data_IF_690181479477
#
_entry.id   IF_690181479477
#
_cell.length_a   1.000
_cell.length_b   1.000
_cell.length_c   1.000
_cell.angle_alpha   90.00
_cell.angle_beta   90.00
_cell.angle_gamma   90.00
#
_symmetry.space_group_name_H-M   'P 1'
#
loop_
_entity.id
_entity.type
_entity.pdbx_description
1 polymer ?
#
# COMPACT_ATOMS: atom_id res chain seq x y z
N UNK A 1 -31.54 19.41 47.69
CA UNK A 1 -30.59 21.09 47.39
C UNK A 1 -31.39 21.02 46.07
N UNK A 2 -32.21 22.15 45.80
CA UNK A 2 -31.57 23.49 45.46
C UNK A 2 -31.60 23.72 43.88
N UNK A 3 -32.55 24.22 42.90
CA UNK A 3 -33.04 25.36 43.03
C UNK A 3 -31.97 25.80 41.39
N UNK A 4 -32.15 26.68 40.80
CA UNK A 4 -33.51 26.94 39.94
C UNK A 4 -33.21 27.00 38.69
N UNK A 5 -33.73 27.72 37.14
CA UNK A 5 -34.96 27.90 36.95
C UNK A 5 -35.37 27.72 35.87
N UNK A 6 -36.63 28.22 34.66
CA UNK A 6 -37.10 27.47 33.41
C UNK A 6 -37.23 29.38 33.00
N UNK A 7 -36.76 29.56 31.67
CA UNK A 7 -38.08 30.14 30.52
C UNK A 7 -37.09 29.85 29.38
N UNK A 8 -38.29 29.74 28.04
CA UNK A 8 -38.31 29.46 26.82
C UNK A 8 -38.65 30.83 26.12
N UNK A 9 -38.17 30.79 24.95
CA UNK A 9 -39.18 31.73 23.92
C UNK A 9 -38.60 30.70 22.62
N UNK A 10 -40.15 30.68 21.82
CA UNK A 10 -40.00 30.34 20.82
C UNK A 10 -40.13 31.29 19.36
N UNK A 11 -39.08 31.58 18.56
CA UNK A 11 -39.07 32.43 17.48
C UNK A 11 -38.71 31.85 16.42
N UNK A 12 -39.49 32.14 14.96
CA UNK A 12 -38.68 31.36 13.66
C UNK A 12 -38.04 32.20 13.33
N UNK A 13 -37.00 31.70 11.91
CA UNK A 13 -36.31 31.88 10.97
C UNK A 13 -35.16 33.30 11.37
N UNK A 14 -33.66 32.64 11.08
CA UNK A 14 -33.38 33.11 9.56
C UNK A 14 -32.06 32.26 9.57
N UNK A 15 -32.48 31.23 7.59
CA UNK A 15 -31.35 31.89 6.78
C UNK A 15 -29.55 31.84 7.40
N UNK A 16 -29.03 30.30 6.80
CA UNK A 16 -27.84 30.82 6.39
C UNK A 16 -26.81 30.42 6.52
N UNK A 17 -25.69 29.85 4.99
CA UNK A 17 -24.26 29.49 5.49
C UNK A 17 -24.01 27.79 6.26
N UNK A 18 -23.33 26.60 5.92
CA UNK A 18 -23.30 26.66 4.40
C UNK A 18 -21.78 25.46 4.71
N UNK A 19 -22.75 24.31 4.27
CA UNK A 19 -21.79 23.32 3.65
C UNK A 19 -22.12 23.18 2.35
N UNK A 20 -21.67 23.56 1.28
CA UNK A 20 -21.63 23.17 -0.16
C UNK A 20 -20.75 21.85 -0.27
N UNK A 21 -21.60 20.72 0.02
CA UNK A 21 -21.10 19.86 -0.96
C UNK A 21 -20.88 19.93 -2.50
N UNK A 22 -19.56 20.34 -2.93
CA UNK A 22 -19.66 20.52 -4.46
C UNK A 22 -20.22 19.23 -5.69
N UNK A 23 -21.42 18.94 -5.50
CA UNK A 23 -21.98 18.06 -6.21
C UNK A 23 -22.28 18.25 -7.52
N UNK A 24 -20.73 18.24 -7.88
CA UNK A 24 -21.07 18.79 -10.06
C UNK A 24 -22.14 17.81 -10.44
N UNK A 25 -22.54 18.60 -11.07
CA UNK A 25 -23.93 18.51 -11.55
C UNK A 25 -23.99 17.68 -12.80
N UNK A 26 -23.65 16.24 -13.13
CA UNK A 26 -23.55 15.82 -14.15
C UNK A 26 -24.90 15.63 -15.05
N UNK A 27 -24.52 16.92 -16.21
CA UNK A 27 -25.71 17.44 -17.31
C UNK A 27 -25.19 16.49 -18.34
N UNK A 28 -26.09 15.50 -18.68
CA UNK A 28 -25.91 14.42 -20.07
C UNK A 28 -26.28 15.84 -20.92
N UNK A 29 -25.48 15.77 -22.04
CA UNK A 29 -25.51 16.77 -22.95
C UNK A 29 -25.21 16.00 -24.71
N UNK A 30 -26.23 15.80 -25.51
CA UNK A 30 -25.78 15.51 -26.60
C UNK A 30 -25.11 16.06 -27.83
N UNK A 31 -23.83 15.60 -27.66
CA UNK A 31 -22.66 16.34 -28.72
C UNK A 31 -22.47 15.56 -29.71
N UNK A 32 -22.61 16.29 -31.20
CA UNK A 32 -22.27 16.07 -32.60
C UNK A 32 -20.67 15.31 -32.31
N UNK A 33 -20.98 14.73 -33.59
CA UNK A 33 -19.38 13.59 -33.19
C UNK A 33 -17.99 14.39 -33.60
N UNK A 34 -18.06 16.01 -34.08
CA UNK A 34 -16.88 16.60 -34.21
C UNK A 34 -16.63 17.86 -33.04
N UNK A 35 -17.71 17.71 -32.45
CA UNK A 35 -18.07 18.23 -30.81
C UNK A 35 -17.18 17.65 -29.76
N UNK A 36 -18.09 16.42 -30.04
CA UNK A 36 -17.19 15.07 -28.84
C UNK A 36 -15.63 14.83 -29.46
N UNK A 37 -15.35 15.15 -30.81
CA UNK A 37 -13.39 14.96 -31.03
C UNK A 37 -13.18 15.83 -30.76
N UNK A 38 -13.62 17.16 -30.66
CA UNK A 38 -13.01 18.43 -30.13
C UNK A 38 -13.15 18.36 -28.58
N UNK A 39 -14.05 17.97 -27.95
CA UNK A 39 -13.88 17.94 -25.87
C UNK A 39 -12.96 16.89 -26.02
N UNK A 40 -12.79 15.70 -26.48
CA UNK A 40 -11.69 14.45 -26.49
C UNK A 40 -10.10 15.10 -26.66
N UNK A 41 -10.13 15.76 -27.16
CA UNK A 41 -8.90 16.30 -27.98
C UNK A 41 -8.49 17.24 -26.57
N UNK A 42 -9.26 18.40 -26.73
CA UNK A 42 -8.81 19.18 -25.26
C UNK A 42 -8.96 18.58 -23.89
N UNK A 43 -10.03 17.42 -23.46
CA UNK A 43 -8.78 16.91 -22.58
C UNK A 43 -7.89 15.63 -23.08
N UNK A 44 -6.99 15.92 -23.69
CA UNK A 44 -6.26 14.67 -24.25
C UNK A 44 -5.00 14.99 -23.52
N UNK A 45 -4.70 16.51 -22.67
CA UNK A 45 -3.52 16.57 -22.35
C UNK A 45 -3.90 16.48 -20.79
N UNK A 46 -5.28 16.63 -20.52
CA UNK A 46 -5.43 16.32 -18.71
C UNK A 46 -5.46 14.59 -18.43
N UNK A 47 -5.64 14.03 -19.29
CA UNK A 47 -5.97 12.41 -19.38
C UNK A 47 -4.67 11.48 -19.72
N UNK A 48 -3.50 12.54 -20.42
CA UNK A 48 -2.12 12.01 -20.74
C UNK A 48 -1.20 12.74 -18.73
N UNK A 49 -1.69 13.96 -18.33
CA UNK A 49 -1.29 14.77 -17.38
C UNK A 49 -1.78 13.47 -16.16
N UNK A 50 -3.26 12.71 -15.75
CA UNK A 50 -3.52 11.71 -15.11
C UNK A 50 -2.78 10.48 -15.27
N UNK A 51 -2.12 9.89 -16.65
CA UNK A 51 -1.66 9.10 -16.89
C UNK A 51 -0.26 8.70 -16.17
N UNK A 52 0.68 10.21 -16.35
CA UNK A 52 1.95 10.62 -15.98
C UNK A 52 2.02 10.41 -14.00
N UNK A 53 0.94 11.16 -13.45
CA UNK A 53 0.25 11.09 -12.20
C UNK A 53 0.23 9.56 -11.40
N UNK A 54 -0.75 9.29 -12.53
CA UNK A 54 -0.74 7.71 -11.80
C UNK A 54 0.41 7.03 -11.97
N UNK A 55 1.33 7.06 -12.67
CA UNK A 55 2.47 6.36 -13.11
C UNK A 55 3.26 6.54 -11.49
N UNK A 56 3.65 7.66 -10.82
CA UNK A 56 4.08 7.86 -9.91
C UNK A 56 4.10 7.33 -8.11
N UNK A 57 2.55 6.64 -8.34
CA UNK A 57 2.19 5.84 -7.38
C UNK A 57 3.18 5.08 -5.74
N UNK A 58 4.57 4.40 -6.63
CA UNK A 58 5.74 3.72 -5.96
C UNK A 58 6.22 4.93 -4.94
N UNK A 59 6.18 6.19 -5.33
CA UNK A 59 7.07 7.52 -4.63
C UNK A 59 5.81 7.98 -3.14
N UNK A 60 4.85 8.43 -3.78
CA UNK A 60 3.88 9.11 -3.44
C UNK A 60 3.15 8.29 -2.31
N UNK A 61 2.60 7.32 -2.61
CA UNK A 61 1.85 6.65 -1.40
C UNK A 61 2.79 5.97 -0.87
N UNK A 62 2.56 6.53 0.59
CA UNK A 62 3.45 5.61 1.71
C UNK A 62 2.34 5.14 2.94
N UNK A 63 2.26 4.62 3.25
CA UNK A 63 1.71 3.82 4.69
C UNK A 63 2.79 3.24 5.55
N UNK A 64 2.42 3.90 7.29
CA UNK A 64 3.25 4.00 8.30
C UNK A 64 2.92 2.43 8.93
N UNK A 65 3.88 1.43 9.12
CA UNK A 65 3.68 0.34 9.74
C UNK A 65 4.08 0.23 11.28
N UNK A 66 3.61 0.04 12.61
CA UNK A 66 4.08 0.13 13.70
C UNK A 66 4.36 -1.29 14.36
N UNK A 67 5.33 -1.87 14.67
CA UNK A 67 5.65 -3.37 15.47
C UNK A 67 5.46 -3.01 16.92
N UNK A 68 3.94 -3.04 17.50
CA UNK A 68 3.64 -2.93 18.88
C UNK A 68 3.64 -4.40 19.27
N UNK A 69 4.53 -4.80 20.34
CA UNK A 69 4.16 -6.01 21.53
C UNK A 69 4.41 -5.68 23.10
N UNK A 70 3.41 -6.37 24.24
CA UNK A 70 3.18 -5.76 25.13
C UNK A 70 2.93 -4.69 25.65
N UNK A 71 2.44 -3.87 24.56
CA UNK A 71 1.51 -2.23 24.80
C UNK A 71 2.99 -1.10 24.35
N UNK A 72 4.02 -2.21 24.14
CA UNK A 72 5.47 -1.43 23.73
C UNK A 72 5.48 -1.16 21.98
N UNK A 73 6.21 0.05 21.59
CA UNK A 73 6.06 0.29 20.47
C UNK A 73 7.49 0.23 20.20
N UNK A 74 8.24 -1.10 19.20
CA UNK A 74 9.44 -1.53 19.03
C UNK A 74 10.31 -0.86 18.17
N UNK A 75 9.75 -0.98 16.97
CA UNK A 75 9.96 0.08 15.97
C UNK A 75 9.18 0.49 15.09
N UNK A 76 9.32 1.51 14.24
CA UNK A 76 8.18 1.39 12.93
C UNK A 76 9.35 1.58 11.81
N UNK A 77 8.28 1.68 10.68
CA UNK A 77 8.57 1.74 9.31
C UNK A 77 7.58 2.02 8.49
N UNK A 78 8.29 2.67 7.04
CA UNK A 78 6.88 2.93 5.87
C UNK A 78 7.10 1.98 5.13
N UNK A 79 6.23 1.60 4.34
CA UNK A 79 6.25 0.90 3.47
C UNK A 79 5.44 1.83 1.95
N UNK A 80 5.91 1.07 1.17
CA UNK A 80 4.98 1.78 -0.56
C UNK A 80 4.16 0.90 -1.08
N UNK A 81 3.44 1.03 -2.29
CA UNK A 81 2.98 0.48 -2.71
C UNK A 81 3.95 -0.53 -3.83
N UNK A 82 4.04 -2.13 -4.60
CA UNK A 82 4.33 -2.80 -5.25
C UNK A 82 3.80 -2.93 -6.39
N UNK A 83 4.59 -3.01 -7.48
CA UNK A 83 3.99 -3.50 -8.99
C UNK A 83 3.87 -4.66 -8.88
N UNK A 84 3.18 -5.34 -10.16
CA UNK A 84 2.97 -6.93 -10.26
C UNK A 84 4.25 -7.38 -11.02
N UNK A 85 4.95 -6.73 -11.32
CA UNK A 85 6.40 -6.77 -11.69
C UNK A 85 7.64 -6.97 -10.53
N UNK A 86 7.51 -6.47 -9.17
CA UNK A 86 7.92 -6.28 -8.05
C UNK A 86 7.72 -7.50 -7.55
N UNK A 87 6.49 -8.10 -7.52
CA UNK A 87 6.04 -9.06 -6.74
C UNK A 87 6.55 -10.51 -7.24
N UNK A 88 6.45 -10.38 -8.70
CA UNK A 88 6.89 -11.68 -9.60
C UNK A 88 8.49 -11.42 -9.48
N UNK A 89 9.07 -10.38 -9.44
CA UNK A 89 10.94 -10.50 -9.42
C UNK A 89 10.88 -10.95 -7.92
N UNK A 90 10.22 -11.03 -6.63
CA UNK A 90 10.52 -11.38 -5.37
C UNK A 90 9.89 -13.14 -4.79
N UNK A 91 8.77 -13.32 -6.48
CA UNK A 91 9.10 -14.94 -6.58
C UNK A 91 9.86 -15.43 -7.15
N UNK A 92 10.61 -14.88 -8.37
CA UNK A 92 11.38 -15.38 -8.77
C UNK A 92 12.80 -16.12 -8.18
N UNK A 93 13.05 -14.92 -7.55
CA UNK A 93 14.15 -15.13 -6.90
C UNK A 93 14.37 -16.04 -5.98
N UNK A 94 12.79 -16.72 -5.21
CA UNK A 94 12.96 -17.31 -4.32
C UNK A 94 12.14 -18.61 -4.66
N UNK A 95 11.66 -18.64 -5.54
CA UNK A 95 11.16 -20.16 -6.51
C UNK A 95 12.82 -21.12 -6.85
N UNK A 96 12.93 -21.96 -6.35
CA UNK A 96 13.75 -23.05 -7.52
C UNK A 96 13.34 -23.26 -9.06
N UNK A 97 14.17 -23.71 -9.52
CA UNK A 97 13.68 -23.86 -10.92
C UNK A 97 15.07 -25.18 -11.71
N UNK A 98 14.08 -26.55 -11.72
CA UNK A 98 14.85 -27.78 -12.02
C UNK A 98 14.64 -27.51 -13.39
N UNK A 99 15.77 -28.41 -13.94
CA UNK A 99 15.33 -28.39 -15.85
C UNK A 99 14.89 -29.86 -15.94
N UNK A 100 13.55 -30.48 -16.83
CA UNK A 100 13.35 -31.08 -17.26
C UNK A 100 13.86 -31.73 -18.26
N UNK A 101 14.67 -32.83 -17.92
CA UNK A 101 15.45 -33.23 -19.16
C UNK A 101 15.06 -33.87 -20.69
N UNK A 102 13.40 -34.07 -20.67
CA UNK A 102 12.84 -34.26 -21.61
C UNK A 102 12.62 -33.40 -22.61
N UNK A 103 11.93 -32.36 -22.03
CA UNK A 103 11.31 -31.01 -22.99
C UNK A 103 12.19 -29.82 -22.77
N UNK A 104 13.33 -30.11 -22.37
CA UNK A 104 14.51 -28.86 -22.87
C UNK A 104 14.42 -27.67 -21.36
N UNK A 105 13.19 -27.82 -21.04
CA UNK A 105 13.09 -26.17 -20.11
C UNK A 105 13.09 -26.43 -18.72
N UNK A 106 13.14 -25.47 -18.37
CA UNK A 106 13.32 -25.07 -17.27
C UNK A 106 11.61 -24.90 -16.66
N UNK A 107 11.74 -25.39 -15.51
CA UNK A 107 9.82 -25.27 -14.42
C UNK A 107 10.19 -25.05 -13.09
N UNK A 108 9.24 -24.07 -12.71
CA UNK A 108 9.36 -24.21 -11.42
C UNK A 108 9.10 -25.14 -10.43
N UNK A 109 9.50 -25.59 -9.38
CA UNK A 109 9.58 -27.17 -8.42
C UNK A 109 9.19 -26.20 -7.17
N UNK A 110 9.90 -25.40 -6.41
CA UNK A 110 9.34 -25.45 -4.65
C UNK A 110 9.42 -24.00 -4.92
N UNK A 111 8.36 -22.74 -3.92
CA UNK A 111 8.68 -21.52 -4.07
C UNK A 111 9.14 -21.58 -2.43
N UNK A 112 10.10 -20.86 -1.92
CA UNK A 112 10.46 -20.59 -0.50
C UNK A 112 9.86 -19.52 -0.34
N UNK A 113 8.56 -19.88 0.86
CA UNK A 113 7.37 -18.74 1.06
C UNK A 113 8.07 -17.83 2.20
N UNK A 114 8.53 -18.59 3.18
CA UNK A 114 9.02 -17.90 4.16
C UNK A 114 9.99 -16.53 3.84
N UNK A 115 11.43 -16.81 2.82
CA UNK A 115 12.09 -15.99 2.21
C UNK A 115 10.95 -14.45 1.50
N UNK A 116 10.28 -15.28 0.45
CA UNK A 116 9.21 -14.46 -0.03
C UNK A 116 8.68 -13.49 0.49
N UNK A 117 8.09 -14.06 1.52
CA UNK A 117 7.10 -13.61 2.10
C UNK A 117 8.38 -11.92 3.14
N UNK A 118 9.61 -12.09 3.25
CA UNK A 118 10.70 -11.31 3.81
C UNK A 118 10.93 -10.53 2.82
N UNK A 119 10.78 -10.86 1.60
CA UNK A 119 12.00 -10.01 0.18
C UNK A 119 10.32 -9.64 -0.17
N UNK A 120 9.48 -9.35 0.31
CA UNK A 120 7.76 -8.44 -0.23
C UNK A 120 8.00 -7.12 0.99
N UNK A 121 8.01 -7.72 2.01
CA UNK A 121 8.53 -6.75 3.26
C UNK A 121 9.24 -5.60 2.72
N UNK A 122 10.75 -6.21 2.35
CA UNK A 122 11.72 -5.59 2.17
C UNK A 122 11.90 -5.03 0.80
N UNK A 123 11.22 -5.54 0.06
CA UNK A 123 11.11 -4.47 -1.59
C UNK A 123 10.04 -3.21 -1.02
N UNK A 124 8.61 -3.39 -0.52
CA UNK A 124 7.96 -2.43 -0.10
C UNK A 124 8.52 -1.45 1.06
N UNK A 125 8.99 -1.95 1.78
CA UNK A 125 9.60 -0.71 3.17
C UNK A 125 10.62 0.16 1.91
N UNK A 126 10.43 1.54 2.26
CA UNK A 126 11.25 2.85 1.83
C UNK A 126 12.68 2.91 1.95
N UNK A 127 13.20 3.31 1.55
CA UNK A 127 15.18 3.36 1.10
C UNK A 127 15.75 3.56 2.29
N UNK A 128 15.21 4.92 3.24
CA UNK A 128 15.28 5.35 3.95
C UNK A 128 15.59 4.41 5.12
N UNK A 129 14.31 3.57 5.31
CA UNK A 129 14.13 2.79 6.38
C UNK A 129 14.81 1.65 6.13
N UNK A 130 15.02 1.24 5.03
CA UNK A 130 15.86 -0.10 4.78
C UNK A 130 17.39 0.10 5.15
N UNK A 131 17.80 1.18 4.81
CA UNK A 131 19.00 1.64 5.66
C UNK A 131 19.36 2.13 6.94
N UNK A 132 17.95 2.28 7.23
CA UNK A 132 17.78 2.19 8.91
C UNK A 132 18.02 1.44 9.31
N UNK A 133 17.23 0.31 8.89
CA UNK A 133 16.95 -0.75 10.02
C UNK A 133 17.33 -2.30 9.04
N UNK A 134 17.09 -2.83 8.18
CA UNK A 134 17.17 -3.93 7.29
C UNK A 134 18.86 -3.59 7.29
N UNK A 135 19.22 -3.32 6.67
CA UNK A 135 20.66 -2.71 6.07
C UNK A 135 21.69 -2.59 7.20
N UNK A 136 21.78 -2.15 8.20
CA UNK A 136 22.00 -1.37 9.33
C UNK A 136 23.04 -2.01 10.07
N UNK A 137 24.49 -2.30 9.56
CA UNK A 137 25.44 -3.05 10.17
C UNK A 137 25.47 -3.34 11.44
N UNK A 138 25.17 -2.18 12.44
CA UNK A 138 24.89 -2.19 13.81
C UNK A 138 24.08 -2.80 14.30
N UNK A 139 23.03 -3.51 13.58
CA UNK A 139 21.74 -4.85 13.99
C UNK A 139 22.36 -5.62 13.70
N UNK A 140 23.13 -5.82 12.16
CA UNK A 140 23.52 -7.51 11.92
C UNK A 140 24.60 -7.48 12.79
N UNK A 141 25.46 -6.89 13.76
CA UNK A 141 26.33 -6.94 14.42
C UNK A 141 25.80 -7.69 15.20
N UNK A 142 24.98 -6.71 15.80
CA UNK A 142 23.75 -6.55 17.61
C UNK A 142 23.24 -8.15 17.77
N UNK A 143 22.81 -8.62 16.40
CA UNK A 143 22.31 -9.94 16.05
C UNK A 143 22.61 -11.32 16.33
N UNK A 144 23.96 -10.78 15.14
CA UNK A 144 25.13 -11.81 15.31
C UNK A 144 25.59 -12.17 16.50
N UNK A 145 25.65 -11.67 17.32
CA UNK A 145 26.18 -11.98 18.65
C UNK A 145 25.83 -12.61 19.36
N UNK A 146 24.48 -12.79 19.16
CA UNK A 146 22.72 -13.50 19.73
C UNK A 146 22.83 -15.32 19.79
N UNK A 147 23.48 -15.38 18.42
CA UNK A 147 23.54 -17.03 17.82
C UNK A 147 23.35 -17.15 16.42
N UNK A 148 22.68 -16.34 15.82
CA UNK A 148 22.35 -16.25 14.62
C UNK A 148 23.23 -15.66 13.54
N UNK A 149 22.90 -16.17 12.13
CA UNK A 149 24.03 -15.77 11.29
C UNK A 149 23.07 -14.76 10.18
N UNK A 150 23.05 -13.07 10.33
CA UNK A 150 22.28 -12.53 9.67
C UNK A 150 23.82 -11.82 8.52
N UNK A 151 23.16 -12.38 7.47
CA UNK A 151 24.24 -12.30 5.90
C UNK A 151 23.46 -11.07 5.04
N UNK A 152 22.22 -10.90 5.01
CA UNK A 152 21.18 -9.67 4.52
C UNK A 152 20.35 -9.15 5.23
N UNK A 153 19.70 -8.11 4.90
CA UNK A 153 18.54 -7.39 5.06
C UNK A 153 17.17 -8.26 5.35
N UNK A 154 16.86 -9.40 4.82
CA UNK A 154 15.94 -10.25 4.37
C UNK A 154 15.88 -11.35 5.79
N UNK A 155 17.44 -11.11 6.15
CA UNK A 155 17.24 -12.13 7.44
C UNK A 155 16.98 -11.32 8.75
N UNK A 156 17.17 -10.03 8.90
CA UNK A 156 17.18 -9.00 9.69
C UNK A 156 15.36 -8.98 9.88
N UNK A 157 14.95 -8.90 8.68
CA UNK A 157 13.26 -9.04 8.70
C UNK A 157 12.89 -10.45 9.17
N UNK A 158 13.71 -11.50 9.05
CA UNK A 158 12.82 -12.71 9.35
C UNK A 158 13.26 -13.39 10.03
N UNK A 159 14.06 -12.26 10.90
CA UNK A 159 14.49 -12.83 12.70
C UNK A 159 13.74 -11.81 13.47
N UNK A 160 13.62 -10.63 13.09
CA UNK A 160 12.88 -8.98 13.94
C UNK A 160 11.19 -9.83 13.85
N UNK A 161 10.74 -10.15 13.12
CA UNK A 161 9.32 -10.16 13.02
C UNK A 161 8.41 -11.83 13.05
N UNK A 162 7.47 -11.49 13.99
CA UNK A 162 6.62 -12.99 14.28
C UNK A 162 5.77 -12.63 12.93
N UNK A 163 5.64 -14.90 12.61
CA UNK A 163 4.81 -14.99 11.35
C UNK A 163 3.47 -14.23 11.33
N UNK A 164 2.58 -14.29 12.22
CA UNK A 164 1.74 -13.19 12.26
C UNK A 164 1.78 -11.54 12.16
N UNK A 165 2.75 -11.17 12.42
CA UNK A 165 3.42 -9.87 12.14
C UNK A 165 3.51 -9.60 10.56
N UNK A 166 4.41 -10.55 10.14
CA UNK A 166 4.65 -10.57 8.58
C UNK A 166 3.43 -10.68 7.56
N UNK A 167 2.46 -11.37 8.28
CA UNK A 167 1.42 -11.71 7.36
C UNK A 167 0.42 -10.14 7.59
N UNK A 168 -0.02 -9.64 8.38
CA UNK A 168 -0.62 -8.48 8.60
C UNK A 168 0.31 -7.15 7.55
N UNK A 169 1.53 -7.35 7.67
CA UNK A 169 2.40 -6.54 6.76
C UNK A 169 2.12 -6.89 5.47
N UNK A 170 2.08 -7.68 4.80
CA UNK A 170 1.69 -8.05 3.81
C UNK A 170 0.40 -7.49 3.18
N UNK A 171 -0.41 -8.06 4.24
CA UNK A 171 -1.94 -7.53 3.86
C UNK A 171 -2.06 -6.06 3.27
N UNK A 172 -1.70 -5.14 4.17
CA UNK A 172 -1.21 -3.94 4.16
C UNK A 172 -0.60 -3.62 2.81
N UNK A 173 0.55 -4.29 2.18
CA UNK A 173 0.63 -4.01 1.33
C UNK A 173 0.56 -4.55 0.12
N UNK A 174 -0.33 -5.67 0.32
CA UNK A 174 -1.29 -5.67 -1.05
C UNK A 174 -2.43 -5.01 -1.16
N UNK A 175 -3.03 -4.31 0.24
CA UNK A 175 -4.17 -3.26 0.16
C UNK A 175 -3.57 -1.83 -0.58
N UNK A 176 -2.32 -1.60 -0.37
CA UNK A 176 -2.45 0.00 -0.91
C UNK A 176 -1.84 -0.31 -2.30
N UNK A 177 -1.37 -1.91 -2.96
CA UNK A 177 -1.19 -2.52 -4.32
C UNK A 177 -2.06 -2.08 -5.00
N UNK A 178 -3.43 -1.94 -4.50
CA UNK A 178 -4.34 -2.36 -5.41
C UNK A 178 -5.22 -3.92 -5.14
N UNK A 179 -4.77 -4.67 -4.60
CA UNK A 179 -5.07 -6.12 -4.12
C UNK A 179 -5.96 -6.68 -3.54
N UNK A 180 -6.65 -5.48 -2.58
CA UNK A 180 -8.11 -5.32 -1.79
C UNK A 180 -9.13 -5.77 -2.67
N UNK A 181 -9.60 -6.67 -2.19
CA UNK A 181 -11.11 -7.65 -2.34
C UNK A 181 -12.13 -6.87 -2.11
N UNK A 182 -12.18 -5.78 -1.80
CA UNK A 182 -13.74 -4.58 -2.28
C UNK A 182 -13.73 -4.11 -3.22
N UNK A 183 -13.81 -5.03 -4.20
CA UNK A 183 -14.60 -4.82 -5.43
C UNK A 183 -16.41 -4.68 -5.44
N UNK A 184 -16.78 -4.26 -4.36
CA UNK A 184 -18.06 -4.80 -4.16
C UNK A 184 -18.92 -3.18 -4.55
N UNK A 185 -18.60 -2.14 -4.36
CA UNK A 185 -18.93 -0.79 -4.23
C UNK A 185 -19.00 -0.06 -5.63
N UNK A 186 -18.65 -0.74 -6.72
CA UNK A 186 -19.51 -0.06 -7.89
C UNK A 186 -20.71 -0.53 -9.03
N UNK A 187 -21.05 -0.95 -8.08
CA UNK A 187 -22.51 -1.85 -8.60
C UNK A 187 -23.62 -1.57 -8.20
N UNK A 188 -24.14 -0.19 -7.10
CA UNK A 188 -24.93 0.05 -6.63
C UNK A 188 -25.24 1.70 -6.99
N UNK A 189 -25.24 2.73 -7.58
CA UNK A 189 -25.13 3.78 -8.04
C UNK A 189 -25.89 3.90 -9.26
#
# INVERSE_FOLDING_TARGET
>A
MAKDYVKGVNIEEKSAMGEEKDAQEVKEYESNEEETKEMIRANEEDFIQGLIDAANYASDETQRIDIIRDGRLFFSFHIRPLGSEEYEKCRKKHTKYVRNKQLGMRVPDETNRVKYQSAVIYEATIEEDKAKLWDNRKIWEALNAKKDRIMNGLDVIEYSLKAGEKERIIEKIDEISGYDNNLEEVAKN
#
